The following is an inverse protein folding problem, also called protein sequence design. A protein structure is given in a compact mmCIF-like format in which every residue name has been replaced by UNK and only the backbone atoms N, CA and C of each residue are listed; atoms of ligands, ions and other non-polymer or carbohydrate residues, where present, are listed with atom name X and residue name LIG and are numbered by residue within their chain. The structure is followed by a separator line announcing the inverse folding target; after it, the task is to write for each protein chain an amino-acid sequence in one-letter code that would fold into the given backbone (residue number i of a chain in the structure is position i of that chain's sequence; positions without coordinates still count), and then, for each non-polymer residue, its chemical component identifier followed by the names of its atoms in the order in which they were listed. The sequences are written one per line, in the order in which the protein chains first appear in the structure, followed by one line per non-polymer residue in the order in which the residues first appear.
data_IF_412928344533
#
_entry.id   IF_412928344533
#
_cell.length_a   1.000
_cell.length_b   1.000
_cell.length_c   1.000
_cell.angle_alpha   90.00
_cell.angle_beta   90.00
_cell.angle_gamma   90.00
#
_symmetry.space_group_name_H-M   'P 1'
#
loop_
_entity.id
_entity.type
_entity.pdbx_description
1 polymer ?
#
# COMPACT_ATOMS: atom_id res chain seq x y z
N UNK A 1 87.85 9.30 -3.20
CA UNK A 1 87.07 8.33 -2.97
C UNK A 1 86.61 8.14 -1.85
N UNK A 2 85.21 7.57 -2.33
CA UNK A 2 83.64 7.27 -1.01
C UNK A 2 83.46 7.96 0.10
N UNK A 3 82.77 8.56 0.69
CA UNK A 3 81.59 8.24 1.23
C UNK A 3 81.75 7.94 2.59
N UNK A 4 81.00 8.71 3.59
CA UNK A 4 80.40 8.35 4.70
C UNK A 4 79.43 9.68 5.25
N UNK A 5 78.32 10.00 4.84
CA UNK A 5 77.80 10.37 5.87
C UNK A 5 76.52 10.02 6.59
N UNK A 6 76.50 9.75 7.82
CA UNK A 6 75.71 8.59 8.67
C UNK A 6 74.44 9.90 8.84
N UNK A 7 73.20 8.73 8.37
CA UNK A 7 71.99 9.60 8.87
C UNK A 7 71.78 9.53 10.31
N UNK A 8 70.92 10.65 11.03
CA UNK A 8 70.27 10.76 11.48
C UNK A 8 68.80 10.39 11.10
N UNK A 9 67.42 9.77 11.80
CA UNK A 9 66.19 9.24 11.26
C UNK A 9 65.28 10.13 12.04
N UNK A 10 64.96 11.15 11.49
CA UNK A 10 63.55 12.03 11.50
C UNK A 10 62.43 10.68 11.47
N UNK A 11 61.51 10.34 12.93
CA UNK A 11 60.65 9.49 12.84
C UNK A 11 59.23 10.52 12.60
N UNK A 12 58.88 10.70 11.52
CA UNK A 12 57.56 11.23 11.26
C UNK A 12 56.76 10.03 11.39
N UNK A 13 55.41 10.22 12.65
CA UNK A 13 54.31 9.53 12.76
C UNK A 13 53.41 9.84 12.13
N UNK A 14 52.54 9.58 10.70
CA UNK A 14 51.84 9.87 9.94
C UNK A 14 50.71 8.92 10.46
N UNK A 15 49.76 9.84 11.45
CA UNK A 15 48.50 9.50 11.79
C UNK A 15 47.52 9.73 11.09
N UNK A 16 47.63 8.52 9.90
CA UNK A 16 45.98 8.43 9.15
C UNK A 16 44.80 7.87 9.97
N UNK A 17 44.24 9.35 9.85
CA UNK A 17 42.51 8.83 10.54
C UNK A 17 42.29 8.75 9.25
N UNK A 18 42.12 7.22 8.79
CA UNK A 18 40.73 6.38 7.93
C UNK A 18 39.65 6.58 8.74
N UNK A 19 38.70 7.58 8.29
CA UNK A 19 37.20 8.03 8.79
C UNK A 19 36.93 6.83 7.63
N UNK A 20 36.39 5.31 8.19
CA UNK A 20 35.95 4.77 7.32
C UNK A 20 34.34 5.16 7.71
N UNK A 21 33.73 6.10 6.61
CA UNK A 21 32.44 6.46 6.65
C UNK A 21 31.65 4.94 5.53
N UNK A 22 31.24 4.12 6.38
CA UNK A 22 30.81 2.69 5.23
C UNK A 22 29.63 3.61 4.74
N UNK A 23 29.65 4.12 3.81
CA UNK A 23 28.69 4.69 3.08
C UNK A 23 28.45 3.23 2.02
N UNK A 24 27.65 2.35 3.03
CA UNK A 24 27.05 0.92 1.79
C UNK A 24 26.06 1.89 1.26
N UNK A 25 26.49 2.05 -0.19
CA UNK A 25 25.54 2.23 -0.94
C UNK A 25 24.27 1.32 -1.05
N UNK A 26 23.01 0.80 -1.23
CA UNK A 26 21.96 0.65 -1.32
C UNK A 26 22.27 -0.52 -2.74
N UNK A 27 22.10 -1.59 -2.49
CA UNK A 27 22.88 -2.44 -3.82
C UNK A 27 21.42 -2.78 -4.39
N UNK A 28 20.89 -3.26 -5.30
CA UNK A 28 19.81 -3.61 -6.66
C UNK A 28 19.06 -4.61 -6.06
N UNK A 29 17.53 -4.87 -6.07
CA UNK A 29 16.99 -3.61 -6.80
C UNK A 29 16.53 -3.07 -5.90
N UNK A 30 17.37 -2.10 -4.61
CA UNK A 30 16.56 -0.94 -4.19
C UNK A 30 17.71 0.08 -4.40
N UNK A 31 18.58 0.41 -5.55
CA UNK A 31 19.45 1.21 -5.78
C UNK A 31 18.31 2.33 -6.50
N UNK A 32 17.60 1.87 -6.72
CA UNK A 32 16.72 2.80 -8.09
C UNK A 32 15.16 2.99 -6.74
N UNK A 33 14.93 4.47 -6.57
CA UNK A 33 14.19 4.94 -5.75
C UNK A 33 13.36 6.06 -6.23
N UNK A 34 11.94 6.55 -6.36
CA UNK A 34 11.41 7.57 -6.92
C UNK A 34 12.45 8.79 -5.84
N UNK A 35 12.03 9.53 -6.25
CA UNK A 35 12.48 11.38 -5.71
C UNK A 35 11.24 11.28 -4.42
N UNK A 36 12.11 11.89 -3.06
CA UNK A 36 11.10 11.68 -1.62
C UNK A 36 11.22 13.14 -1.25
N UNK A 37 10.69 14.42 -2.13
CA UNK A 37 10.94 15.43 -1.80
C UNK A 37 9.41 15.74 -1.26
N UNK A 38 9.37 17.03 -0.78
CA UNK A 38 8.13 17.31 -0.48
C UNK A 38 6.82 16.98 -1.49
N UNK A 39 5.32 16.50 -1.28
CA UNK A 39 4.41 16.11 0.01
C UNK A 39 5.36 14.64 0.22
N UNK A 40 6.32 13.95 -0.82
CA UNK A 40 6.90 12.75 -0.11
C UNK A 40 8.39 12.73 1.10
N UNK A 41 8.40 12.48 1.95
CA UNK A 41 9.33 12.20 2.89
C UNK A 41 9.84 10.98 3.12
N UNK A 42 11.03 10.12 3.26
CA UNK A 42 11.61 9.13 3.58
C UNK A 42 12.63 8.75 4.54
N UNK A 43 13.28 7.81 4.94
CA UNK A 43 14.00 7.22 6.55
C UNK A 43 14.45 6.31 6.34
N UNK A 44 15.80 5.77 6.38
CA UNK A 44 16.53 4.55 6.31
C UNK A 44 16.95 3.89 7.67
N UNK A 45 16.43 2.74 7.74
CA UNK A 45 17.59 2.67 8.98
C UNK A 45 18.06 1.75 8.91
N UNK A 46 19.83 0.84 9.33
CA UNK A 46 20.09 -0.08 9.32
C UNK A 46 19.37 -1.14 9.66
N UNK A 47 20.15 -2.23 9.78
CA UNK A 47 20.04 -3.99 10.02
C UNK A 47 20.98 -3.57 11.58
N UNK A 48 20.38 -3.84 12.58
CA UNK A 48 21.08 -4.36 13.74
C UNK A 48 21.50 -6.34 14.44
N UNK A 49 22.46 -6.22 14.85
CA UNK A 49 22.72 -7.31 15.32
C UNK A 49 22.14 -8.02 16.33
N UNK A 50 21.23 -7.02 17.23
CA UNK A 50 20.69 -7.68 18.38
C UNK A 50 19.28 -8.11 18.22
N UNK A 51 19.17 -9.29 19.14
CA UNK A 51 18.21 -10.27 19.17
C UNK A 51 16.97 -9.31 19.14
N UNK A 52 16.07 -9.57 18.60
CA UNK A 52 14.74 -8.49 18.55
C UNK A 52 14.83 -7.72 18.06
N UNK A 53 15.83 -7.01 17.76
CA UNK A 53 15.83 -5.82 16.95
C UNK A 53 15.71 -6.23 15.34
N UNK A 54 15.53 -5.07 14.36
CA UNK A 54 15.41 -5.04 13.17
C UNK A 54 16.65 -5.55 12.45
N UNK A 55 16.57 -6.69 11.86
CA UNK A 55 17.37 -7.98 11.13
C UNK A 55 17.58 -7.49 9.63
N UNK A 56 16.85 -6.71 8.63
CA UNK A 56 16.75 -6.09 7.63
C UNK A 56 16.87 -4.27 7.71
N UNK A 57 17.97 -3.87 6.62
CA UNK A 57 17.77 -2.77 6.53
C UNK A 57 16.33 -2.76 5.68
N UNK A 58 15.75 -1.33 6.09
CA UNK A 58 14.52 -0.43 5.96
C UNK A 58 14.33 0.61 5.02
N UNK A 59 13.82 0.89 4.52
CA UNK A 59 13.12 2.29 3.79
C UNK A 59 12.12 2.52 4.20
N UNK A 60 11.80 3.40 4.62
CA UNK A 60 10.00 4.05 4.85
C UNK A 60 9.81 4.93 3.73
N UNK A 61 9.09 5.15 3.31
CA UNK A 61 8.35 6.39 2.39
C UNK A 61 7.10 6.93 2.94
N UNK A 62 6.69 7.93 3.49
CA UNK A 62 5.29 8.34 3.49
C UNK A 62 4.68 9.48 2.74
N UNK A 63 3.72 9.45 1.81
CA UNK A 63 3.01 10.90 0.98
C UNK A 63 2.01 11.03 2.14
N UNK A 64 2.38 12.96 2.27
CA UNK A 64 1.36 13.09 3.44
C UNK A 64 0.44 14.42 1.99
N UNK A 65 -0.99 14.14 2.19
CA UNK A 65 -1.64 15.23 0.95
C UNK A 65 -1.33 16.67 1.55
N UNK A 66 -1.14 17.39 0.38
CA UNK A 66 -0.65 18.59 0.29
C UNK A 66 -2.36 19.55 0.77
N UNK A 67 -1.71 20.51 2.07
CA UNK A 67 -2.64 21.45 2.61
C UNK A 67 -3.58 20.70 3.97
N UNK A 68 -3.59 19.46 4.15
CA UNK A 68 -3.87 18.84 5.48
C UNK A 68 -3.46 19.71 6.46
N UNK A 69 -4.04 20.06 7.65
CA UNK A 69 -3.80 20.44 8.73
C UNK A 69 -3.77 19.79 9.93
N UNK A 70 -4.59 18.86 10.14
CA UNK A 70 -3.84 17.87 10.82
C UNK A 70 -4.19 16.55 10.61
N UNK A 71 -3.40 15.63 10.42
CA UNK A 71 -3.62 13.98 9.96
C UNK A 71 -4.88 13.03 10.91
N UNK A 72 -5.76 12.28 10.73
CA UNK A 72 -6.88 11.47 11.32
C UNK A 72 -6.22 9.82 11.23
N UNK A 73 -5.29 9.81 10.45
CA UNK A 73 -4.88 8.20 10.35
C UNK A 73 -3.49 8.48 9.26
N UNK A 74 -3.27 6.58 9.05
CA UNK A 74 -1.89 6.40 8.19
C UNK A 74 -2.42 5.30 7.56
N UNK A 75 -2.81 5.42 5.93
CA UNK A 75 -3.00 3.59 5.05
C UNK A 75 -1.00 3.54 5.18
N UNK A 76 -1.22 2.28 4.92
CA UNK A 76 0.25 1.31 5.46
C UNK A 76 0.23 0.25 3.87
N UNK A 77 0.70 0.56 2.95
CA UNK A 77 0.56 -0.50 2.59
C UNK A 77 1.82 -1.75 2.43
N UNK A 78 2.00 -2.47 2.72
CA UNK A 78 2.73 -3.62 3.17
C UNK A 78 3.17 -4.50 1.97
N UNK A 79 4.46 -4.95 1.48
CA UNK A 79 4.43 -5.46 0.33
C UNK A 79 5.18 -6.92 1.02
N UNK A 80 5.00 -8.01 0.16
CA UNK A 80 5.05 -9.45 0.23
C UNK A 80 6.64 -10.04 0.58
N UNK A 81 6.94 -11.24 1.04
CA UNK A 81 8.18 -11.59 1.21
C UNK A 81 9.16 -11.74 -0.03
N UNK A 82 10.09 -11.88 0.30
CA UNK A 82 11.08 -12.23 -0.95
C UNK A 82 11.53 -11.03 -1.75
N UNK A 83 12.77 -10.97 -2.10
CA UNK A 83 13.72 -9.60 -2.60
C UNK A 83 12.69 -8.62 -3.69
N UNK A 84 12.19 -9.48 -4.63
CA UNK A 84 11.29 -8.78 -5.56
C UNK A 84 10.10 -8.07 -5.37
N UNK A 85 9.15 -8.65 -4.07
CA UNK A 85 8.04 -8.32 -3.64
C UNK A 85 8.94 -7.09 -2.53
N UNK A 86 9.81 -7.31 -1.90
CA UNK A 86 10.06 -6.34 -1.04
C UNK A 86 10.88 -4.78 -1.60
N UNK A 87 11.38 -4.99 -2.99
CA UNK A 87 11.60 -3.96 -3.66
C UNK A 87 10.62 -2.97 -4.28
N UNK A 88 9.24 -3.84 -4.09
CA UNK A 88 7.73 -3.07 -4.97
C UNK A 88 7.55 -2.05 -3.35
N UNK A 89 7.57 -1.85 -2.52
CA UNK A 89 7.37 -1.07 -1.46
C UNK A 89 7.98 -0.23 -1.67
N UNK A 90 9.02 0.38 -2.38
CA UNK A 90 9.35 1.31 -2.84
C UNK A 90 8.75 2.34 -3.38
N UNK A 91 7.98 1.85 -3.96
CA UNK A 91 6.99 2.41 -4.73
C UNK A 91 5.22 3.10 -4.25
N UNK A 92 4.71 2.09 -2.90
CA UNK A 92 3.69 1.80 -2.69
C UNK A 92 3.17 3.44 -2.40
N UNK A 93 4.13 4.24 -1.67
CA UNK A 93 3.68 5.72 -0.87
C UNK A 93 3.14 6.48 -2.49
N UNK A 94 3.94 6.18 -3.48
CA UNK A 94 3.57 7.03 -5.31
C UNK A 94 2.15 6.49 -5.54
N UNK A 95 1.36 5.35 -5.39
CA UNK A 95 0.38 5.18 -6.07
C UNK A 95 -0.88 5.83 -5.71
N UNK A 96 -1.15 6.51 -6.78
CA UNK A 96 -2.24 7.53 -7.00
C UNK A 96 -3.23 7.42 -6.19
N UNK A 97 -4.09 5.72 -6.59
CA UNK A 97 -5.14 5.22 -6.29
C UNK A 97 -5.74 4.97 -4.34
N UNK A 98 -4.17 4.33 -3.63
CA UNK A 98 -4.36 4.19 -2.16
C UNK A 98 -4.13 5.71 -1.54
N UNK A 99 -3.19 6.82 -2.62
CA UNK A 99 -3.56 8.49 -1.89
C UNK A 99 -5.04 8.31 -1.97
N UNK A 100 -5.55 8.77 -2.91
CA UNK A 100 -7.22 9.01 -3.00
C UNK A 100 -7.95 8.23 -2.39
N UNK A 101 -7.60 7.47 -1.82
CA UNK A 101 -8.38 6.43 0.03
C UNK A 101 -7.75 7.52 1.00
N UNK A 102 -6.07 7.67 1.33
CA UNK A 102 -5.92 8.19 2.35
C UNK A 102 -6.11 9.43 2.31
N UNK A 103 -6.21 10.42 1.38
CA UNK A 103 -6.62 11.49 1.22
C UNK A 103 -8.01 12.33 1.65
N UNK A 104 -8.97 10.78 1.22
CA UNK A 104 -10.22 11.47 1.74
C UNK A 104 -10.92 11.13 2.86
N UNK A 105 -9.59 10.53 3.88
CA UNK A 105 -9.86 10.49 5.54
C UNK A 105 -8.69 11.60 6.07
N UNK A 106 -8.21 12.72 5.56
CA UNK A 106 -7.38 13.73 6.20
C UNK A 106 -6.16 12.36 6.25
N UNK A 107 -5.70 11.19 6.12
CA UNK A 107 -4.76 10.10 6.61
C UNK A 107 -3.28 10.17 5.35
N UNK A 108 -2.54 9.95 6.02
CA UNK A 108 -0.87 9.69 5.15
C UNK A 108 -1.45 8.36 4.33
N UNK A 109 0.07 8.69 3.79
CA UNK A 109 0.21 6.93 3.08
C UNK A 109 1.41 6.79 3.27
N UNK A 110 1.36 5.33 3.74
CA UNK A 110 3.09 4.98 4.02
C UNK A 110 3.12 3.49 3.39
N UNK A 111 4.75 3.35 2.99
CA UNK A 111 5.21 2.68 2.22
C UNK A 111 6.40 1.87 2.66
N UNK A 112 6.48 1.18 3.53
CA UNK A 112 8.08 0.36 4.27
C UNK A 112 8.74 -0.44 2.79
N UNK A 113 9.91 -0.53 2.45
CA UNK A 113 9.92 -1.25 1.78
C UNK A 113 11.83 -2.33 2.87
N UNK A 114 11.36 -3.51 3.11
CA UNK A 114 12.45 -4.35 3.91
C UNK A 114 13.77 -4.94 3.26
N UNK A 115 14.83 -4.59 3.45
CA UNK A 115 15.99 -5.04 2.37
C UNK A 115 16.31 -6.53 2.27
N UNK A 116 15.12 -7.48 2.63
CA UNK A 116 15.58 -8.77 2.66
C UNK A 116 15.96 -9.27 1.57
N UNK A 117 17.34 -10.00 2.02
CA UNK A 117 18.15 -10.64 0.75
C UNK A 117 17.20 -12.06 0.68
N UNK A 118 17.54 -12.29 -0.99
CA UNK A 118 17.04 -13.59 -1.68
C UNK A 118 17.12 -14.75 -0.74
N UNK A 119 15.97 -15.44 -0.69
CA UNK A 119 16.22 -17.02 0.42
C UNK A 119 15.98 -16.50 1.89
N UNK A 120 16.00 -15.55 2.50
CA UNK A 120 16.55 -14.79 3.86
C UNK A 120 15.14 -15.32 4.46
N UNK A 121 15.16 -15.95 6.08
CA UNK A 121 14.02 -16.15 6.06
C UNK A 121 12.86 -14.38 6.35
N UNK A 122 11.73 -14.58 5.78
CA UNK A 122 10.74 -13.34 5.93
C UNK A 122 9.91 -13.27 7.24
N UNK A 123 10.37 -14.42 8.49
CA UNK A 123 10.14 -14.01 9.54
C UNK A 123 10.67 -12.97 10.45
N UNK A 124 12.15 -12.74 9.98
CA UNK A 124 12.58 -11.73 10.96
C UNK A 124 12.41 -10.52 10.65
N UNK A 125 11.02 -9.99 9.46
CA UNK A 125 10.53 -8.78 9.72
C UNK A 125 8.93 -8.70 9.70
N UNK A 126 8.39 -9.85 9.21
CA UNK A 126 7.04 -10.35 8.91
C UNK A 126 6.21 -10.67 10.11
N UNK A 127 7.02 -11.17 11.27
CA UNK A 127 6.88 -10.69 12.39
C UNK A 127 7.12 -9.70 13.13
N UNK A 128 5.69 -8.74 13.63
CA UNK A 128 6.10 -7.47 14.16
C UNK A 128 7.23 -7.35 15.22
N UNK A 129 6.97 -8.44 16.26
CA UNK A 129 7.93 -8.59 17.19
C UNK A 129 9.39 -8.28 17.29
N UNK A 130 10.00 -9.07 15.81
CA UNK A 130 11.25 -9.17 15.69
C UNK A 130 12.21 -7.83 14.69
N UNK A 131 11.56 -6.29 15.39
CA UNK A 131 12.08 -5.06 15.94
C UNK A 131 11.55 -4.32 14.66
N UNK A 132 10.19 -5.33 13.57
CA UNK A 132 9.95 -4.24 12.20
C UNK A 132 8.64 -3.38 13.26
N UNK A 133 7.64 -3.73 13.59
CA UNK A 133 7.49 -2.70 14.53
C UNK A 133 7.74 -1.26 15.40
N UNK A 134 8.85 -2.03 16.35
CA UNK A 134 9.49 -0.89 17.27
C UNK A 134 10.05 0.14 15.60
N UNK A 135 10.58 -0.77 14.98
CA UNK A 135 11.42 0.40 13.22
C UNK A 135 10.21 1.32 12.78
N UNK A 136 9.24 1.07 12.35
CA UNK A 136 8.17 1.39 12.08
C UNK A 136 7.59 2.65 12.99
N UNK A 137 6.98 2.70 14.11
CA UNK A 137 7.16 3.24 15.01
C UNK A 137 7.89 4.49 15.29
N UNK A 138 9.27 3.92 15.47
CA UNK A 138 10.38 5.00 15.23
C UNK A 138 9.85 6.16 13.90
N UNK A 139 10.00 5.11 12.24
CA UNK A 139 9.91 6.36 10.96
C UNK A 139 8.47 7.15 11.85
N UNK A 140 7.64 6.94 12.55
CA UNK A 140 6.29 8.01 12.64
C UNK A 140 6.62 9.12 13.53
N UNK A 141 7.54 8.88 14.06
CA UNK A 141 8.31 10.08 14.78
C UNK A 141 8.94 10.59 14.18
N UNK A 142 9.70 10.37 13.58
CA UNK A 142 10.76 11.02 12.56
C UNK A 142 10.17 11.82 11.95
N UNK A 143 8.95 11.21 10.77
CA UNK A 143 8.79 12.09 9.80
C UNK A 143 7.22 12.48 10.44
N UNK A 144 7.02 13.00 11.71
CA UNK A 144 6.22 13.62 12.83
C UNK A 144 7.61 15.09 12.46
N UNK A 145 8.23 14.92 12.66
CA UNK A 145 9.22 15.96 12.87
C UNK A 145 9.92 16.49 11.55
N UNK A 146 9.71 15.94 10.38
CA UNK A 146 10.39 15.95 9.20
C UNK A 146 8.99 16.87 8.08
N UNK A 147 8.14 16.64 8.43
CA UNK A 147 6.54 16.86 8.12
C UNK A 147 6.29 18.12 8.75
N UNK A 148 6.44 18.31 9.75
CA UNK A 148 5.83 19.23 10.64
C UNK A 148 4.52 18.53 11.35
N UNK A 149 4.01 17.12 11.15
CA UNK A 149 3.10 16.18 11.64
C UNK A 149 3.24 15.58 12.84
N UNK A 150 3.29 16.06 14.09
CA UNK A 150 3.96 15.47 14.98
C UNK A 150 2.63 14.05 15.40
N UNK A 151 1.80 14.46 15.14
CA UNK A 151 0.57 13.56 15.61
C UNK A 151 0.77 12.26 14.82
N UNK A 152 1.50 12.02 13.91
CA UNK A 152 1.83 10.91 12.60
C UNK A 152 2.57 9.99 14.28
N UNK A 153 3.44 10.11 14.78
CA UNK A 153 3.67 9.08 15.91
C UNK A 153 2.55 8.36 17.20
N UNK A 154 1.24 8.94 16.73
CA UNK A 154 -0.20 8.76 17.77
C UNK A 154 -1.35 7.91 16.47
N UNK A 155 -1.28 8.72 15.71
CA UNK A 155 -2.47 8.64 14.83
C UNK A 155 -3.01 6.87 14.68
N UNK A 156 -4.33 6.93 14.29
CA UNK A 156 -4.26 5.49 13.88
C UNK A 156 -3.98 4.90 12.61
N UNK A 157 -4.02 3.70 12.61
CA UNK A 157 -3.48 3.09 10.89
C UNK A 157 -4.66 1.95 10.47
N UNK A 158 -4.81 2.05 9.11
CA UNK A 158 -5.83 0.96 8.09
C UNK A 158 -4.57 0.51 7.55
N UNK A 159 -4.41 -0.83 7.69
CA UNK A 159 -3.61 -1.55 7.39
C UNK A 159 -3.59 -2.55 6.11
N UNK A 160 -2.80 -2.47 4.89
CA UNK A 160 -3.11 -3.61 3.84
C UNK A 160 -1.45 -4.29 3.82
N UNK A 161 -1.53 -5.60 3.31
CA UNK A 161 -0.85 -6.38 3.74
C UNK A 161 -0.99 -7.32 2.64
N UNK A 162 0.08 -7.61 1.80
CA UNK A 162 0.36 -8.88 0.72
C UNK A 162 1.12 -9.98 1.65
N UNK A 163 0.85 -10.94 1.56
CA UNK A 163 1.73 -12.14 1.83
C UNK A 163 2.88 -12.01 3.53
N UNK A 164 4.00 -12.45 3.69
CA UNK A 164 4.46 -11.41 4.70
C UNK A 164 3.83 -10.06 5.42
N UNK A 165 3.48 -9.34 4.20
CA UNK A 165 2.81 -8.07 4.34
C UNK A 165 1.36 -8.03 4.95
N UNK A 166 0.65 -9.27 4.83
CA UNK A 166 -0.45 -10.03 5.46
C UNK A 166 -0.38 -10.82 7.20
N UNK A 167 0.57 -11.17 7.06
CA UNK A 167 1.57 -11.70 9.02
C UNK A 167 1.74 -10.70 9.60
N UNK A 168 2.14 -9.28 8.49
CA UNK A 168 2.88 -8.12 9.73
C UNK A 168 1.60 -8.08 10.07
N UNK A 169 0.20 -7.08 8.98
CA UNK A 169 -0.35 -6.28 9.48
C UNK A 169 -1.49 -7.25 10.34
N UNK A 170 -1.69 -8.53 10.14
CA UNK A 170 -2.62 -9.13 11.21
C UNK A 170 -1.74 -9.38 12.29
N UNK A 171 -0.48 -9.59 12.44
CA UNK A 171 0.68 -9.45 13.83
C UNK A 171 0.82 -7.90 14.43
N UNK A 172 0.01 -7.21 14.17
CA UNK A 172 0.28 -5.41 14.69
C UNK A 172 -1.67 -5.54 15.18
N UNK A 173 -2.29 -6.01 14.79
CA UNK A 173 -3.52 -6.04 15.28
C UNK A 173 -3.21 -6.84 16.61
N UNK A 174 -2.89 -8.15 16.31
CA UNK A 174 -2.34 -8.68 17.85
C UNK A 174 -1.40 -7.82 18.64
N UNK A 175 -1.01 -6.97 18.20
CA UNK A 175 0.38 -6.46 19.36
C UNK A 175 0.17 -4.97 19.78
N UNK A 176 -1.26 -4.26 18.55
CA UNK A 176 -1.42 -2.76 18.51
C UNK A 176 -2.56 -2.44 18.50
N UNK A 177 -3.79 -3.51 18.65
CA UNK A 177 -4.98 -3.50 18.11
C UNK A 177 -5.88 -2.11 18.51
N UNK A 178 -5.36 -1.04 19.48
CA UNK A 178 -5.98 -0.41 19.83
C UNK A 178 -5.90 0.82 18.93
N UNK A 179 -4.75 0.78 18.14
CA UNK A 179 -3.87 1.81 17.09
C UNK A 179 -4.64 1.23 15.59
N UNK A 180 -5.46 -0.10 15.30
CA UNK A 180 -5.41 -0.43 13.85
C UNK A 180 -6.83 0.19 13.99
N UNK A 181 -7.29 1.00 12.83
CA UNK A 181 -8.44 1.18 12.83
C UNK A 181 -9.08 -0.03 11.30
N UNK A 182 -8.52 -0.64 10.90
CA UNK A 182 -8.71 -1.84 9.77
C UNK A 182 -7.53 -2.46 9.41
N UNK A 183 -7.37 -3.67 8.80
CA UNK A 183 -6.85 -4.63 7.92
C UNK A 183 -7.29 -5.44 7.03
N UNK A 184 -6.73 -5.28 6.13
CA UNK A 184 -6.94 -6.29 4.92
C UNK A 184 -5.53 -7.11 4.47
N UNK A 185 -5.90 -8.44 4.73
CA UNK A 185 -4.59 -9.34 4.90
C UNK A 185 -4.91 -10.28 3.53
N UNK A 186 -4.12 -9.92 2.51
CA UNK A 186 -3.80 -10.40 0.88
C UNK A 186 -2.85 -11.69 1.00
N UNK A 187 -3.72 -13.01 0.93
CA UNK A 187 -2.91 -14.13 0.62
C UNK A 187 -1.69 -14.34 2.65
N UNK A 188 -1.70 -13.88 3.33
CA UNK A 188 -0.69 -14.02 4.62
C UNK A 188 -1.57 -13.12 5.76
N UNK A 189 -1.57 -14.60 7.14
CA UNK A 189 -2.35 -14.34 8.20
C UNK A 189 -1.21 -14.52 9.62
N UNK A 190 -1.29 -13.75 10.60
CA UNK A 190 -0.57 -14.28 11.85
C UNK A 190 -1.04 -15.77 12.03
N UNK A 191 0.19 -16.27 12.39
CA UNK A 191 -0.18 -17.98 13.39
C UNK A 191 -1.05 -17.40 14.93
N UNK A 192 -1.95 -18.38 15.17
CA UNK A 192 -2.57 -18.33 16.77
C UNK A 192 -2.36 -19.16 17.48
N UNK A 193 -2.25 -20.40 16.97
CA UNK A 193 -2.22 -21.77 17.51
C UNK A 193 -0.43 -22.18 16.83
N UNK A 194 0.03 -22.98 18.01
CA UNK A 194 1.06 -24.23 17.51
C UNK A 194 1.10 -24.22 16.61
N UNK A 195 1.94 -24.82 15.21
CA UNK A 195 2.10 -25.32 14.27
C UNK A 195 3.42 -26.35 14.50
N UNK A 196 3.33 -27.38 14.53
CA UNK A 196 4.45 -28.65 14.36
C UNK A 196 4.87 -28.72 13.15
N UNK A 197 4.25 -27.96 12.19
CA UNK A 197 5.22 -28.74 10.75
C UNK A 197 6.07 -27.30 10.60
N UNK A 198 5.77 -26.03 11.10
CA UNK A 198 6.40 -24.57 11.26
C UNK A 198 6.97 -24.17 12.36
N UNK A 199 7.51 -25.10 13.38
CA UNK A 199 7.77 -24.71 14.71
C UNK A 199 8.72 -23.09 15.37
N UNK A 200 9.55 -22.81 14.05
CA UNK A 200 9.89 -21.15 14.06
C UNK A 200 9.20 -20.29 14.18
N UNK A 201 7.91 -20.47 13.32
CA UNK A 201 6.77 -19.46 13.42
C UNK A 201 6.26 -19.18 14.95
N UNK A 202 6.54 -18.78 15.85
CA UNK A 202 5.41 -17.92 17.12
C UNK A 202 4.28 -17.66 16.97
N UNK A 203 2.91 -18.77 17.30
CA UNK A 203 2.18 -18.21 17.79
C UNK A 203 1.75 -16.87 18.33
N UNK A 204 0.79 -16.02 18.06
CA UNK A 204 0.29 -14.60 18.58
C UNK A 204 -0.77 -14.77 19.68
N UNK A 205 -1.04 -14.22 20.50
CA UNK A 205 -1.97 -13.85 21.69
C UNK A 205 -3.02 -13.58 20.89
N UNK A 206 -4.09 -13.45 21.01
CA UNK A 206 -5.24 -12.83 20.78
C UNK A 206 -6.16 -11.57 21.68
N UNK A 207 -5.72 -10.59 21.79
CA UNK A 207 -6.31 -10.21 23.05
C UNK A 207 -7.49 -9.64 22.31
N UNK A 208 -8.56 -9.66 23.67
CA UNK A 208 -9.90 -9.16 23.27
C UNK A 208 -10.13 -7.52 22.09
N UNK A 209 -9.14 -6.77 22.78
CA UNK A 209 -9.29 -5.66 21.54
C UNK A 209 -9.23 -5.53 20.13
N UNK A 210 -8.48 -7.21 19.68
CA UNK A 210 -8.05 -7.34 18.49
C UNK A 210 -9.60 -7.49 17.72
N UNK A 211 -10.26 -7.85 18.64
CA UNK A 211 -11.89 -8.04 18.22
C UNK A 211 -12.50 -7.35 17.70
N UNK A 212 -12.74 -6.30 18.44
CA UNK A 212 -12.97 -5.04 17.53
C UNK A 212 -12.61 -4.83 16.25
N UNK A 213 -11.61 -5.19 16.13
CA UNK A 213 -10.65 -4.64 15.08
C UNK A 213 -11.39 -5.40 13.38
N UNK A 214 -11.97 -4.71 12.37
CA UNK A 214 -12.56 -5.38 11.50
C UNK A 214 -11.25 -5.99 10.46
N UNK A 215 -11.46 -7.00 9.82
CA UNK A 215 -10.24 -7.74 9.19
C UNK A 215 -10.69 -8.37 7.93
N UNK A 216 -9.68 -8.22 6.90
CA UNK A 216 -10.55 -9.01 5.79
C UNK A 216 -9.34 -10.16 5.54
N UNK A 217 -9.66 -11.37 5.24
CA UNK A 217 -8.61 -12.52 4.88
C UNK A 217 -9.42 -12.29 3.35
N UNK A 218 -8.20 -11.93 2.51
CA UNK A 218 -8.18 -12.16 1.17
C UNK A 218 -7.46 -13.18 0.20
N UNK A 219 -6.90 -14.53 0.29
CA UNK A 219 -6.65 -15.03 -0.55
C UNK A 219 -7.05 -15.37 -2.09
N UNK A 220 -5.75 -15.87 -2.95
CA UNK A 220 -6.78 -15.81 -4.19
C UNK A 220 -7.11 -17.70 -4.31
N UNK A 221 -7.81 -17.72 -5.69
CA UNK A 221 -8.43 -18.92 -5.55
C UNK A 221 -7.70 -20.42 -5.16
N UNK A 222 -6.38 -20.03 -5.81
CA UNK A 222 -5.58 -20.80 -6.59
C UNK A 222 -4.46 -21.36 -5.16
N UNK A 223 -4.82 -20.22 -4.45
CA UNK A 223 -4.04 -20.76 -2.82
C UNK A 223 -3.95 -22.00 -1.61
N UNK A 224 -4.77 -22.83 -2.17
CA UNK A 224 -5.68 -24.25 -1.13
C UNK A 224 -6.73 -23.78 -1.35
N UNK A 225 -7.78 -23.04 -2.37
CA UNK A 225 -9.26 -23.57 -1.77
C UNK A 225 -9.43 -24.17 -3.67
N UNK A 226 -8.98 -23.60 -4.39
CA UNK A 226 -9.20 -24.88 -6.09
C UNK A 226 -8.22 -25.82 -6.21
N UNK A 227 -7.22 -25.31 -6.23
CA UNK A 227 -5.71 -25.69 -6.40
C UNK A 227 -4.76 -26.24 -4.71
N UNK A 228 -4.93 -27.41 -4.68
CA UNK A 228 -4.70 -28.29 -3.24
C UNK A 228 -3.28 -28.80 -2.90
N UNK A 229 -2.41 -28.57 -4.02
CA UNK A 229 -0.85 -28.63 -4.07
C UNK A 229 -0.61 -27.50 -4.52
N UNK A 230 1.47 -27.33 -4.33
CA UNK A 230 2.16 -27.03 -4.58
C UNK A 230 2.54 -25.52 -3.75
N UNK A 231 3.65 -24.93 -3.99
CA UNK A 231 3.61 -23.76 -3.18
C UNK A 231 3.04 -23.29 -2.20
N UNK A 232 1.96 -22.97 -2.67
CA UNK A 232 0.93 -21.71 -1.82
C UNK A 232 -0.98 -22.65 -1.37
N UNK A 233 -0.67 -23.98 -1.38
CA UNK A 233 -1.89 -24.82 -1.68
C UNK A 233 -2.27 -24.33 0.20
N UNK A 234 -1.21 -24.40 1.50
CA UNK A 234 -1.52 -24.13 2.60
C UNK A 234 -1.77 -22.70 2.95
N UNK A 235 -2.00 -21.56 2.46
CA UNK A 235 -2.58 -20.46 2.57
C UNK A 235 -4.03 -20.35 2.80
N UNK A 236 -4.96 -21.17 2.02
CA UNK A 236 -6.25 -21.40 2.99
C UNK A 236 -6.54 -22.07 3.61
N UNK A 237 -6.01 -22.93 4.16
CA UNK A 237 -6.02 -23.56 5.25
C UNK A 237 -5.74 -22.90 6.81
N UNK A 238 -4.58 -22.27 6.65
CA UNK A 238 -3.94 -21.25 7.66
C UNK A 238 -4.76 -19.69 7.91
N UNK A 239 -5.46 -19.13 6.51
CA UNK A 239 -6.77 -18.43 6.60
C UNK A 239 -7.98 -18.76 7.16
N UNK A 240 -8.45 -19.89 6.86
CA UNK A 240 -9.40 -20.49 7.50
C UNK A 240 -9.20 -21.13 9.23
N UNK A 241 -8.22 -21.42 9.16
CA UNK A 241 -7.89 -21.35 10.64
C UNK A 241 -8.12 -20.51 11.83
N UNK A 242 -7.19 -19.28 11.34
CA UNK A 242 -7.41 -17.70 11.73
C UNK A 242 -8.73 -17.29 11.91
N UNK A 243 -9.29 -17.40 10.81
CA UNK A 243 -10.52 -16.37 10.57
C UNK A 243 -11.71 -17.92 11.66
N UNK A 244 -11.79 -18.96 11.83
CA UNK A 244 -12.63 -19.62 12.72
C UNK A 244 -11.91 -19.46 14.20
N UNK A 245 -10.77 -19.08 14.57
CA UNK A 245 -10.32 -18.53 15.95
C UNK A 245 -10.90 -17.24 16.27
N UNK A 246 -10.96 -16.01 14.80
CA UNK A 246 -11.02 -14.56 15.40
C UNK A 246 -13.06 -14.76 15.29
N UNK A 247 -13.41 -15.52 14.06
CA UNK A 247 -14.89 -15.46 14.07
C UNK A 247 -15.35 -16.26 15.24
N UNK A 248 -15.38 -17.49 15.76
CA UNK A 248 -15.37 -17.81 16.94
C UNK A 248 -15.62 -17.40 18.19
N UNK A 249 -14.88 -16.42 18.30
CA UNK A 249 -14.71 -15.58 19.33
C UNK A 249 -15.67 -14.19 19.26
N UNK A 250 -16.30 -14.01 18.01
CA UNK A 250 -17.25 -12.73 17.81
C UNK A 250 -16.37 -11.57 17.41
N UNK A 251 -15.16 -12.15 16.45
CA UNK A 251 -14.38 -10.87 16.38
C UNK A 251 -14.79 -10.11 14.41
N UNK A 252 -14.30 -9.67 14.32
CA UNK A 252 -15.07 -8.63 12.93
C UNK A 252 -14.19 -9.07 11.90
N UNK A 253 -14.74 -10.15 11.36
CA UNK A 253 -13.63 -10.73 9.83
C UNK A 253 -14.50 -11.23 9.09
N UNK A 254 -13.82 -10.99 8.15
CA UNK A 254 -14.28 -11.29 6.30
C UNK A 254 -13.63 -12.31 5.74
N UNK A 255 -13.82 -13.04 5.10
CA UNK A 255 -13.29 -13.48 3.52
C UNK A 255 -13.69 -13.43 2.42
N UNK A 256 -12.77 -12.62 1.39
CA UNK A 256 -12.90 -12.57 0.47
C UNK A 256 -12.04 -13.26 -0.76
N UNK A 257 -12.15 -14.48 -1.01
CA UNK A 257 -11.31 -15.07 -1.99
C UNK A 257 -11.50 -14.41 -3.65
N UNK A 258 -9.93 -14.08 -3.87
CA UNK A 258 -10.07 -14.01 -5.27
C UNK A 258 -10.06 -14.94 -6.34
N UNK A 259 -11.45 -14.92 -7.10
CA UNK A 259 -11.73 -15.93 -8.56
C UNK A 259 -10.52 -16.07 -9.33
N UNK A 260 -9.73 -14.98 -9.40
CA UNK A 260 -9.13 -14.93 -10.78
C UNK A 260 -7.34 -15.25 -10.59
N UNK A 261 -7.36 -15.33 -9.31
CA UNK A 261 -5.82 -15.28 -8.94
C UNK A 261 -5.45 -16.76 -8.32
N UNK A 262 -3.52 -16.50 -8.26
CA UNK A 262 -2.86 -17.20 -7.29
C UNK A 262 -2.46 -16.42 -6.24
N UNK A 263 -1.40 -16.15 -6.42
CA UNK A 263 -0.60 -15.35 -5.03
C UNK A 263 -0.23 -13.77 -5.26
N UNK A 264 -1.03 -13.75 -6.58
CA UNK A 264 -0.30 -12.42 -7.30
C UNK A 264 -1.87 -11.46 -6.76
N UNK A 265 -1.77 -10.32 -6.40
CA UNK A 265 -2.83 -8.76 -5.70
C UNK A 265 -3.72 -9.06 -6.82
N UNK A 266 -3.78 -9.48 -7.80
CA UNK A 266 -4.94 -9.04 -9.18
C UNK A 266 -5.86 -7.65 -8.80
N UNK A 267 -7.04 -8.01 -8.96
CA UNK A 267 -8.02 -6.77 -8.84
C UNK A 267 -8.37 -6.35 -7.18
N UNK A 268 -7.77 -7.07 -6.52
CA UNK A 268 -8.14 -6.72 -4.70
C UNK A 268 -8.34 -5.30 -4.71
N UNK A 269 -7.59 -4.42 -4.85
CA UNK A 269 -7.62 -3.07 -4.43
C UNK A 269 -8.70 -2.58 -4.68
N UNK A 270 -9.88 -3.05 -6.33
CA UNK A 270 -11.50 -2.81 -6.39
C UNK A 270 -12.14 -3.40 -5.18
N UNK A 271 -11.79 -4.49 -4.63
CA UNK A 271 -13.08 -4.49 -2.66
C UNK A 271 -11.87 -3.47 -2.02
N UNK A 272 -10.80 -3.93 -1.89
CA UNK A 272 -9.84 -3.38 -0.75
C UNK A 272 -9.95 -2.24 -0.10
N UNK A 273 -10.11 -1.31 -1.41
CA UNK A 273 -9.75 0.36 -0.98
C UNK A 273 -11.19 0.74 -0.76
N UNK A 274 -12.61 0.27 -1.20
CA UNK A 274 -13.80 1.06 -0.23
C UNK A 274 -14.46 -0.25 0.92
N UNK A 275 -13.67 -1.30 1.01
CA UNK A 275 -14.03 -1.77 2.30
C UNK A 275 -13.06 -1.06 3.85
N UNK A 276 -12.02 -0.33 3.12
CA UNK A 276 -11.06 0.34 4.23
C UNK A 276 -11.53 2.02 3.79
N UNK A 277 -12.09 2.30 3.19
CA UNK A 277 -12.83 3.52 3.20
C UNK A 277 -14.24 3.23 4.04
N UNK A 278 -14.72 1.90 4.33
CA UNK A 278 -16.03 2.16 4.85
C UNK A 278 -15.60 1.98 6.42
N UNK A 279 -14.37 1.25 6.37
CA UNK A 279 -14.01 0.64 7.88
C UNK A 279 -13.13 2.34 8.59
N UNK A 280 -12.40 3.03 7.71
CA UNK A 280 -12.14 4.22 8.39
C UNK A 280 -12.93 5.38 8.71
N UNK A 281 -14.26 5.16 7.77
CA UNK A 281 -15.35 6.35 8.14
C UNK A 281 -16.08 5.65 9.31
N UNK A 282 -15.91 4.44 10.09
CA UNK A 282 -16.70 4.40 10.78
C UNK A 282 -15.95 4.13 12.33
N UNK A 283 -14.79 3.77 12.08
CA UNK A 283 -13.51 3.45 12.86
C UNK A 283 -12.64 4.66 13.27
N UNK A 284 -12.32 6.02 12.76
CA UNK A 284 -11.22 6.97 12.62
C UNK A 284 -12.16 8.00 14.14
N UNK A 285 -11.17 8.26 14.95
CA UNK A 285 -11.92 9.29 16.07
C UNK A 285 -12.35 10.16 15.10
N UNK A 286 -13.36 10.98 15.45
CA UNK A 286 -14.04 12.29 15.48
C UNK A 286 -13.41 13.61 15.20
N UNK A 287 -12.10 13.69 16.34
CA UNK A 287 -11.55 14.82 16.98
C UNK A 287 -10.03 13.87 17.13
N UNK A 288 -9.08 14.87 16.63
CA UNK A 288 -7.58 14.01 16.82
C UNK A 288 -7.33 13.54 18.13
N UNK A 289 -6.73 12.79 18.54
CA UNK A 289 -6.18 12.43 20.14
C UNK A 289 -7.18 11.36 20.91
N UNK A 290 -8.31 11.43 19.82
CA UNK A 290 -9.36 10.28 20.95
C UNK A 290 -9.35 8.57 20.08
N UNK A 291 -9.93 7.87 21.26
CA UNK A 291 -10.11 6.50 20.93
C UNK A 291 -10.71 6.27 19.56
N UNK A 292 -10.00 4.96 19.22
CA UNK A 292 -11.30 4.64 17.86
C UNK A 292 -12.35 4.37 18.20
N UNK A 293 -13.76 4.43 17.34
CA UNK A 293 -14.74 4.62 17.53
C UNK A 293 -14.95 2.83 17.51
N UNK A 294 -16.30 2.14 18.35
CA UNK A 294 -16.41 0.67 18.14
C UNK A 294 -17.54 0.98 17.12
N UNK A 295 -17.48 -0.13 16.11
CA UNK A 295 -18.70 -0.50 14.88
C UNK A 295 -19.93 -0.75 15.61
N UNK A 296 -20.66 -0.72 15.33
CA UNK A 296 -22.56 -1.47 15.69
C UNK A 296 -22.59 -2.06 14.57
N UNK A 297 -22.95 -3.23 14.87
CA UNK A 297 -23.34 -4.82 14.34
C UNK A 297 -24.46 -4.29 13.89
N UNK A 298 -25.54 -3.22 13.70
CA UNK A 298 -26.40 -2.69 13.15
C UNK A 298 -26.00 -2.85 11.39
N UNK A 299 -27.04 -3.52 10.65
CA UNK A 299 -26.97 -3.41 9.47
C UNK A 299 -25.81 -4.13 8.51
N UNK A 300 -25.21 -4.72 9.48
CA UNK A 300 -23.87 -6.12 9.09
C UNK A 300 -24.81 -7.27 8.36
N UNK A 301 -23.88 -7.43 7.30
CA UNK A 301 -24.05 -8.47 6.39
C UNK A 301 -23.07 -10.04 6.96
N UNK A 302 -23.28 -10.92 6.63
CA UNK A 302 -22.44 -12.29 6.73
C UNK A 302 -23.09 -12.86 5.27
N UNK A 303 -21.34 -13.73 5.22
CA UNK A 303 -21.58 -14.41 4.06
C UNK A 303 -20.90 -15.65 4.39
N UNK A 304 -20.96 -16.97 3.78
CA UNK A 304 -20.42 -18.26 3.97
C UNK A 304 -18.66 -18.12 3.58
N UNK A 305 -18.00 -18.75 4.58
CA UNK A 305 -16.29 -18.61 4.25
C UNK A 305 -16.30 -19.12 2.65
N UNK A 306 -16.56 -19.51 1.97
CA UNK A 306 -16.51 -20.12 0.36
C UNK A 306 -17.79 -19.81 -0.49
N UNK A 307 -18.62 -18.99 0.24
CA UNK A 307 -19.91 -18.89 -0.35
C UNK A 307 -19.46 -17.69 -1.24
N UNK A 308 -20.62 -17.45 -2.21
CA UNK A 308 -21.15 -16.25 -3.03
C UNK A 308 -21.78 -15.07 -2.64
N UNK A 309 -23.07 -15.51 -1.44
CA UNK A 309 -23.25 -14.54 -1.89
C UNK A 309 -23.61 -14.24 0.25
N UNK A 310 -23.53 -13.11 -0.38
CA UNK A 310 -23.83 -12.14 1.33
C UNK A 310 -25.56 -12.05 1.76
N UNK A 311 -25.98 -11.62 2.61
CA UNK A 311 -27.26 -11.64 3.16
C UNK A 311 -27.58 -11.16 4.70
N UNK A 312 -28.50 -9.95 5.05
CA UNK A 312 -28.53 -9.56 5.70
C UNK A 312 -27.87 -10.16 7.21
N UNK A 313 -27.81 -9.58 8.63
CA UNK A 313 -27.22 -10.27 9.53
C UNK A 313 -28.26 -10.82 10.32
N UNK A 314 -29.59 -10.02 10.40
CA UNK A 314 -30.79 -10.33 10.29
C UNK A 314 -31.76 -11.65 9.63
N UNK A 315 -31.32 -12.05 8.77
CA UNK A 315 -31.77 -12.92 8.01
C UNK A 315 -31.14 -14.07 7.77
N UNK A 316 -29.50 -14.01 8.31
CA UNK A 316 -28.89 -15.48 8.25
C UNK A 316 -29.21 -16.37 8.96
N UNK A 317 -29.98 -17.24 8.60
CA UNK A 317 -30.43 -18.59 9.08
C UNK A 317 -29.12 -19.68 9.98
N UNK A 318 -27.91 -19.40 9.51
CA UNK A 318 -27.12 -20.55 9.92
C UNK A 318 -26.46 -19.51 11.45
N UNK A 319 -25.33 -20.34 11.51
CA UNK A 319 -24.92 -20.18 13.19
C UNK A 319 -23.39 -18.36 12.44
N UNK A 320 -23.96 -17.75 13.34
CA UNK A 320 -23.33 -16.03 12.56
C UNK A 320 -21.61 -16.11 12.83
N UNK A 321 -21.54 -16.91 14.26
CA UNK A 321 -20.30 -16.58 14.31
C UNK A 321 -19.14 -17.66 13.47
N UNK A 322 -20.20 -18.39 12.76
CA UNK A 322 -19.34 -19.07 11.45
C UNK A 322 -19.08 -18.23 10.02
N UNK A 323 -20.07 -17.72 9.69
CA UNK A 323 -20.23 -16.49 8.89
C UNK A 323 -19.17 -15.45 8.93
N UNK A 324 -18.49 -14.94 7.91
CA UNK A 324 -17.89 -14.13 7.37
C UNK A 324 -19.03 -12.74 7.60
N UNK A 325 -18.00 -11.52 8.55
CA UNK A 325 -18.88 -10.28 8.40
C UNK A 325 -18.73 -9.02 7.33
N UNK A 326 -19.53 -8.67 7.06
CA UNK A 326 -19.39 -7.23 6.23
C UNK A 326 -19.79 -6.29 6.65
N UNK A 327 -19.47 -4.75 6.79
CA UNK A 327 -19.91 -4.10 7.96
C UNK A 327 -21.52 -3.44 7.53
N UNK A 328 -21.95 -3.23 5.83
CA UNK A 328 -23.12 -3.26 5.58
C UNK A 328 -23.39 -3.47 4.21
N UNK A 329 -24.47 -3.14 3.34
CA UNK A 329 -25.29 -3.76 2.23
C UNK A 329 -24.24 -3.13 1.21
N UNK A 330 -23.91 -2.23 0.91
CA UNK A 330 -23.25 -1.42 -0.28
C UNK A 330 -21.56 -2.79 -0.47
N UNK A 331 -21.05 -2.81 1.03
CA UNK A 331 -19.64 -3.62 1.29
C UNK A 331 -19.86 -5.21 0.31
N UNK A 332 -21.15 -5.34 0.72
CA UNK A 332 -21.81 -6.85 0.36
C UNK A 332 -21.87 -7.05 -0.91
N UNK A 333 -22.72 -6.21 -1.27
CA UNK A 333 -22.90 -5.82 -3.03
C UNK A 333 -21.64 -5.87 -3.51
N UNK A 334 -20.52 -5.28 -3.28
CA UNK A 334 -19.30 -4.89 -3.71
C UNK A 334 -18.41 -6.26 -3.32
N UNK A 335 -18.24 -6.70 -2.28
CA UNK A 335 -18.13 -8.18 -2.33
C UNK A 335 -18.50 -9.06 -2.75
N UNK A 336 -19.87 -9.35 -3.32
CA UNK A 336 -20.79 -10.46 -4.07
C UNK A 336 -19.93 -10.29 -5.74
N UNK A 337 -19.84 -8.81 -6.10
CA UNK A 337 -19.53 -8.74 -7.18
C UNK A 337 -18.00 -9.39 -7.33
N UNK A 338 -17.05 -8.73 -6.34
CA UNK A 338 -15.67 -9.31 -6.25
C UNK A 338 -15.19 -10.93 -6.55
N UNK A 339 -16.11 -11.30 -5.98
CA UNK A 339 -16.46 -12.82 -5.80
C UNK A 339 -16.71 -13.44 -7.05
N UNK A 340 -17.20 -12.89 -7.64
CA UNK A 340 -18.07 -13.40 -8.81
C UNK A 340 -17.01 -13.64 -9.99
N UNK A 341 -16.24 -12.16 -10.35
CA UNK A 341 -15.28 -11.96 -11.14
C UNK A 341 -14.48 -10.16 -11.29
N UNK A 342 -14.05 -10.73 -9.71
CA UNK A 342 -13.10 -9.21 -9.94
C UNK A 342 -13.95 -8.14 -10.10
N UNK A 343 -14.95 -7.82 -10.85
CA UNK A 343 -15.44 -6.53 -12.08
C UNK A 343 -16.50 -5.82 -10.74
N UNK A 344 -15.29 -5.04 -9.02
CA UNK A 344 -16.68 -4.36 -8.71
C UNK A 344 -17.06 -3.21 -9.55
N UNK A 345 -17.86 -2.70 -9.42
CA UNK A 345 -18.36 -1.87 -10.79
C UNK A 345 -18.33 -0.18 -10.03
N UNK A 346 -17.86 0.71 -10.69
CA UNK A 346 -17.93 1.90 -10.57
C UNK A 346 -18.86 3.01 -11.51
N UNK A 347 -19.71 3.67 -11.11
CA UNK A 347 -20.47 4.54 -11.78
C UNK A 347 -20.16 6.26 -11.70
N UNK A 348 -19.27 6.81 -11.09
CA UNK A 348 -18.80 8.13 -10.71
C UNK A 348 -17.20 7.92 -11.77
N UNK A 349 -17.28 9.35 -12.52
CA UNK A 349 -16.23 9.39 -13.05
C UNK A 349 -15.37 10.42 -12.24
N UNK A 350 -13.29 10.19 -12.83
CA UNK A 350 -12.82 10.69 -11.87
C UNK A 350 -12.87 11.81 -11.70
N UNK A 351 -11.95 13.02 -10.58
CA UNK A 351 -11.52 13.93 -10.77
C UNK A 351 -10.75 14.38 -11.97
N UNK A 352 -11.06 15.65 -12.54
CA UNK A 352 -10.65 16.16 -13.09
C UNK A 352 -9.08 16.76 -13.25
N UNK A 353 -8.17 16.78 -14.15
CA UNK A 353 -7.12 16.74 -13.83
C UNK A 353 -6.74 18.56 -13.55
N UNK A 354 -5.46 18.55 -12.64
CA UNK A 354 -5.61 19.80 -12.17
C UNK A 354 -4.13 20.60 -12.47
N UNK A 355 -4.11 22.01 -12.42
CA UNK A 355 -2.83 22.63 -12.75
C UNK A 355 -2.23 22.19 -14.29
N UNK A 356 -3.01 21.74 -15.65
CA UNK A 356 -2.56 21.82 -16.67
C UNK A 356 -1.41 22.98 -17.37
N UNK A 357 -0.40 23.07 -17.29
CA UNK A 357 0.58 23.97 -17.92
C UNK A 357 0.85 23.35 -18.95
N UNK A 358 1.00 24.45 -20.16
CA UNK A 358 1.51 24.61 -21.13
C UNK A 358 2.98 25.31 -22.16
N UNK A 359 3.34 24.68 -22.29
CA UNK A 359 5.01 25.18 -22.92
C UNK A 359 5.56 24.98 -24.00
N UNK A 360 5.19 25.59 -24.80
CA UNK A 360 4.72 25.45 -26.52
C UNK A 360 3.82 24.46 -26.65
N UNK A 361 4.32 23.21 -27.19
CA UNK A 361 3.67 21.48 -27.77
C UNK A 361 3.91 21.03 -26.50
N UNK A 362 4.06 21.05 -25.58
CA UNK A 362 4.50 20.10 -24.32
C UNK A 362 3.45 20.70 -23.30
N UNK A 363 2.86 20.00 -22.60
CA UNK A 363 1.80 19.76 -21.58
C UNK A 363 2.21 19.16 -20.50
N UNK A 364 1.98 19.43 -18.93
CA UNK A 364 2.37 18.91 -17.82
C UNK A 364 0.71 18.92 -16.68
N UNK A 365 0.59 18.04 -16.20
CA UNK A 365 -0.10 18.17 -15.03
C UNK A 365 -0.31 17.16 -13.96
N UNK A 366 -1.33 17.44 -13.21
CA UNK A 366 -1.40 16.73 -11.50
C UNK A 366 -2.61 16.34 -12.02
N UNK A 367 -3.02 14.59 -11.44
CA UNK A 367 -4.89 14.49 -10.79
C UNK A 367 -4.62 13.31 -10.18
N UNK A 368 -5.92 13.49 -9.21
CA UNK A 368 -6.07 13.08 -8.38
C UNK A 368 -6.65 11.71 -8.83
N UNK A 369 -6.54 10.35 -8.79
CA UNK A 369 -7.51 9.12 -8.83
C UNK A 369 -8.56 9.28 -8.54
N UNK A 370 -9.74 8.30 -9.30
CA UNK A 370 -10.61 8.28 -8.67
C UNK A 370 -10.69 6.76 -7.69
N UNK A 371 -11.20 6.89 -6.31
CA UNK A 371 -11.33 6.38 -5.01
C UNK A 371 -11.64 5.16 -5.22
N UNK A 372 -12.73 4.96 -6.55
CA UNK A 372 -13.77 3.15 -6.77
C UNK A 372 -12.76 2.60 -7.44
N UNK A 373 -12.36 3.42 -8.49
CA UNK A 373 -11.48 2.34 -10.02
C UNK A 373 -10.26 3.54 -10.18
N UNK A 374 -9.88 4.39 -9.87
CA UNK A 374 -8.42 4.66 -9.98
C UNK A 374 -8.52 5.60 -11.31
N UNK A 375 -7.46 5.54 -12.04
CA UNK A 375 -7.29 6.15 -12.96
C UNK A 375 -6.43 5.02 -14.14
N UNK A 376 -6.94 4.85 -15.06
CA UNK A 376 -6.78 4.18 -16.45
C UNK A 376 -5.98 4.86 -17.24
N UNK A 377 -6.22 6.13 -17.81
CA UNK A 377 -4.90 6.97 -19.19
C UNK A 377 -5.67 8.48 -18.89
N UNK A 378 -5.25 9.13 -19.74
CA UNK A 378 -5.43 10.74 -20.21
C UNK A 378 -6.03 10.67 -21.43
N UNK A 379 -6.93 11.37 -22.09
CA UNK A 379 -7.16 11.63 -23.12
C UNK A 379 -6.54 13.10 -23.47
N UNK A 380 -5.87 13.46 -24.12
CA UNK A 380 -5.49 14.77 -24.90
C UNK A 380 -6.38 15.52 -26.05
N UNK A 381 -7.09 16.18 -25.68
CA UNK A 381 -7.90 17.16 -26.51
C UNK A 381 -6.57 18.84 -27.41
N UNK A 382 -6.71 19.02 -28.33
CA UNK A 382 -6.08 20.35 -29.05
C UNK A 382 -7.52 21.00 -30.40
N UNK A 383 -7.63 22.15 -29.57
CA UNK A 383 -8.79 22.74 -30.86
C UNK A 383 -10.23 21.85 -29.73
N UNK A 384 -10.09 21.89 -29.22
CA UNK A 384 -11.54 21.00 -28.31
C UNK A 384 -11.79 19.46 -29.05
N UNK A 385 -11.22 19.37 -30.24
CA UNK A 385 -11.24 17.84 -30.36
C UNK A 385 -10.15 16.78 -29.96
N UNK A 386 -9.62 15.50 -30.39
CA UNK A 386 -9.63 14.57 -29.84
C UNK A 386 -7.60 14.66 -30.11
N UNK A 387 -6.49 14.47 -29.77
CA UNK A 387 -5.36 14.29 -30.11
C UNK A 387 -4.79 12.85 -30.18
N UNK A 388 -4.82 12.92 -28.50
CA UNK A 388 -3.74 11.70 -28.26
C UNK A 388 -4.27 10.81 -27.12
N UNK A 389 -4.25 9.73 -26.83
CA UNK A 389 -4.38 8.94 -25.43
C UNK A 389 -3.21 8.69 -24.66
N UNK A 390 -2.89 9.26 -23.55
CA UNK A 390 -1.74 8.92 -22.67
C UNK A 390 -1.96 8.24 -21.36
N UNK A 391 -1.45 7.08 -21.64
CA UNK A 391 -1.65 5.99 -20.86
C UNK A 391 -0.03 4.94 -20.05
N UNK A 392 -0.45 4.10 -19.47
CA UNK A 392 0.82 3.09 -18.47
C UNK A 392 1.77 2.17 -19.83
N UNK A 393 3.05 2.85 -19.13
CA UNK A 393 3.78 1.75 -19.83
C UNK A 393 3.44 0.29 -20.06
N UNK A 394 2.82 -0.33 -20.93
CA UNK A 394 2.45 -1.29 -21.70
C UNK A 394 1.21 -2.18 -21.20
N UNK A 395 0.92 -3.51 -21.16
CA UNK A 395 0.06 -4.14 -20.66
C UNK A 395 0.04 -4.37 -18.92
N UNK A 396 -1.08 -4.01 -18.21
CA UNK A 396 -1.55 -4.34 -16.75
C UNK A 396 -1.12 -6.13 -16.60
N UNK A 397 -0.07 -6.62 -15.82
CA UNK A 397 -0.50 -7.72 -16.20
C UNK A 397 -0.92 -8.60 -15.09
N UNK A 398 -1.35 -7.71 -14.33
CA UNK A 398 -2.52 -7.57 -12.92
C UNK A 398 -3.58 -7.04 -12.77
N UNK A 399 -4.50 -7.33 -13.23
CA UNK A 399 -6.00 -6.46 -13.50
C UNK A 399 -6.06 -5.97 -13.82
N UNK A 400 -6.91 -4.47 -13.63
CA UNK A 400 -7.12 -3.78 -14.89
C UNK A 400 -6.20 -2.90 -15.49
N UNK A 401 -6.23 -2.33 -16.70
CA UNK A 401 -5.22 -1.44 -17.12
C UNK A 401 -5.16 -0.23 -15.90
N UNK A 402 -3.81 0.26 -15.93
CA UNK A 402 -3.93 1.45 -14.91
C UNK A 402 -2.96 2.14 -15.18
N UNK A 403 -3.08 3.50 -15.19
CA UNK A 403 -2.17 4.59 -16.06
C UNK A 403 -0.79 4.09 -15.21
N UNK A 404 -0.31 3.78 -13.79
CA UNK A 404 0.65 3.74 -13.00
C UNK A 404 1.19 1.99 -13.39
N UNK A 405 0.52 1.29 -13.79
CA UNK A 405 0.43 0.12 -13.90
C UNK A 405 0.80 -1.01 -12.45
N UNK A 406 0.66 -2.39 -12.63
CA UNK A 406 0.59 -3.19 -11.23
C UNK A 406 2.03 -3.87 -10.87
N UNK A 407 2.73 -4.25 -10.21
CA UNK A 407 3.75 -4.63 -9.71
C UNK A 407 3.17 -6.07 -8.63
N UNK A 408 3.47 -7.16 -8.55
CA UNK A 408 2.91 -8.44 -7.80
C UNK A 408 2.66 -8.43 -6.83
N UNK A 409 2.81 -6.90 -6.04
CA UNK A 409 2.10 -6.94 -4.83
C UNK A 409 1.60 -5.60 -4.35
N UNK A 410 0.67 -5.07 -5.89
CA UNK A 410 -0.38 -4.15 -5.88
C UNK A 410 0.17 -2.73 -5.82
N UNK A 411 1.34 -2.30 -6.29
CA UNK A 411 1.99 -0.93 -6.43
C UNK A 411 2.65 -0.50 -7.90
N UNK A 412 2.55 0.78 -7.69
CA UNK A 412 3.52 1.07 -9.45
C UNK A 412 4.77 0.50 -9.91
N UNK A 413 4.91 0.52 -10.97
CA UNK A 413 6.17 -0.20 -11.63
C UNK A 413 6.70 1.26 -11.72
N UNK A 414 8.26 0.74 -11.39
CA UNK A 414 8.93 1.90 -12.07
C UNK A 414 9.74 1.80 -13.46
N UNK A 415 9.91 2.96 -14.03
CA UNK A 415 9.92 3.92 -13.17
C UNK A 415 8.82 4.77 -13.39
N UNK A 416 8.45 5.67 -12.62
CA UNK A 416 6.51 5.75 -12.23
C UNK A 416 6.30 6.61 -13.82
N UNK A 417 5.39 6.09 -13.87
CA UNK A 417 4.61 6.83 -14.86
C UNK A 417 4.16 8.67 -14.92
N UNK A 418 4.82 9.25 -15.54
CA UNK A 418 4.30 10.91 -15.84
C UNK A 418 3.40 11.26 -16.39
N UNK A 419 2.69 12.79 -15.52
CA UNK A 419 1.69 12.86 -16.34
C UNK A 419 2.20 14.13 -16.86
N UNK A 420 2.74 13.85 -18.14
CA UNK A 420 3.27 14.53 -19.37
C UNK A 420 3.31 14.20 -21.11
N UNK A 421 3.05 15.34 -21.68
CA UNK A 421 2.64 14.86 -23.38
C UNK A 421 3.41 15.69 -23.94
N UNK A 422 4.15 15.70 -25.23
CA UNK A 422 4.66 16.73 -26.04
C UNK A 422 3.83 15.95 -27.61
N UNK A 423 2.95 17.22 -28.20
CA UNK A 423 2.42 17.55 -28.96
C UNK A 423 3.48 17.58 -30.43
N UNK A 424 3.87 16.32 -31.01
CA UNK A 424 4.83 16.69 -32.26
C UNK A 424 4.10 16.80 -33.79
N UNK A 425 2.44 17.32 -33.09
CA UNK A 425 2.30 17.19 -34.53
C UNK A 425 1.52 18.73 -34.71
N UNK A 426 1.98 19.72 -33.86
CA UNK A 426 2.07 20.96 -33.74
C UNK A 426 2.46 21.74 -34.67
N UNK A 427 1.83 22.99 -35.46
CA UNK A 427 2.30 23.48 -36.24
C UNK A 427 2.98 24.66 -35.74
N UNK A 428 4.23 25.23 -36.22
CA UNK A 428 5.36 26.04 -35.68
C UNK A 428 4.62 27.51 -36.01
N UNK A 429 4.31 28.01 -34.96
CA UNK A 429 4.08 29.26 -34.71
C UNK A 429 2.50 29.45 -34.98
N UNK A 430 1.31 28.28 -34.87
CA UNK A 430 0.30 28.36 -34.57
C UNK A 430 0.02 28.22 -33.22
N UNK A 431 -0.68 28.99 -32.34
CA UNK A 431 -1.56 29.03 -31.17
C UNK A 431 -2.43 27.63 -30.88
N UNK A 432 -2.51 26.86 -30.28
CA UNK A 432 -3.14 25.58 -30.25
C UNK A 432 -3.88 25.60 -28.63
N UNK A 433 -5.11 25.49 -28.35
CA UNK A 433 -6.07 25.31 -26.96
C UNK A 433 -5.71 23.57 -26.83
N UNK A 434 -4.87 23.72 -25.76
CA UNK A 434 -5.16 22.10 -25.39
C UNK A 434 -5.95 21.87 -23.51
N UNK A 435 -6.56 20.86 -23.76
CA UNK A 435 -6.78 20.25 -22.50
C UNK A 435 -7.07 18.86 -22.02
N UNK A 436 -6.93 18.88 -21.03
CA UNK A 436 -6.84 17.05 -20.02
C UNK A 436 -8.29 16.50 -19.76
N UNK A 437 -7.86 15.31 -20.24
CA UNK A 437 -9.32 14.23 -19.67
C UNK A 437 -8.95 13.19 -19.28
N UNK A 438 -9.28 13.32 -17.43
CA UNK A 438 -9.21 11.55 -16.91
C UNK A 438 -9.76 10.92 -17.32
N UNK A 439 -9.39 9.56 -17.59
CA UNK A 439 -10.69 8.47 -17.68
C UNK A 439 -9.99 7.48 -16.50
N UNK A 440 -11.15 6.73 -15.67
CA UNK A 440 -11.02 6.12 -15.10
C UNK A 440 -10.60 4.20 -14.98
N UNK A 441 -10.79 3.02 -14.42
CA UNK A 441 -10.84 2.26 -15.08
C UNK A 441 -12.21 1.76 -15.66
N UNK A 442 -13.02 2.15 -15.42
CA UNK A 442 -14.61 2.10 -16.11
C UNK A 442 -14.87 2.19 -17.36
N UNK A 443 -13.87 3.46 -17.45
CA UNK A 443 -14.27 3.95 -18.78
C UNK A 443 -15.00 5.51 -18.88
N UNK A 444 -14.90 5.70 -17.46
CA UNK A 444 -15.53 7.25 -17.03
C UNK A 444 -14.68 8.35 -17.52
N UNK A 445 -14.98 9.60 -17.81
CA UNK A 445 -14.19 10.55 -17.95
C UNK A 445 -14.64 11.60 -17.64
N UNK A 446 -13.74 12.28 -16.40
CA UNK A 446 -13.89 13.55 -16.03
C UNK A 446 -14.54 15.27 -17.41
N UNK A 447 -14.66 16.01 -16.46
CA UNK A 447 -14.39 17.13 -17.20
C UNK A 447 -13.08 17.37 -18.00
N UNK A 448 -13.25 18.51 -19.12
CA UNK A 448 -11.91 18.40 -19.64
C UNK A 448 -11.32 19.43 -18.65
N UNK A 449 -10.27 19.40 -18.90
CA UNK A 449 -9.27 20.83 -17.74
C UNK A 449 -8.40 21.75 -19.06
N UNK A 450 -9.09 22.87 -19.06
CA UNK A 450 -7.90 23.74 -20.22
C UNK A 450 -6.55 24.04 -19.50
N UNK A 451 -5.71 23.99 -20.45
CA UNK A 451 -4.36 24.10 -20.51
C UNK A 451 -4.11 25.76 -19.73
N UNK A 452 -3.95 26.52 -18.77
CA UNK A 452 -3.36 27.62 -18.45
C UNK A 452 -2.86 28.78 -20.14
N UNK A 453 -2.88 29.15 -20.19
CA UNK A 453 -2.57 30.40 -21.26
C UNK A 453 -0.45 30.40 -20.96
N UNK A 454 -0.44 29.88 -21.98
CA UNK A 454 1.54 30.12 -21.57
C UNK A 454 2.15 30.93 -20.70
N UNK A 455 2.89 30.37 -19.96
CA UNK A 455 2.84 31.89 -18.91
C UNK A 455 4.65 32.52 -19.70
N UNK A 456 4.29 33.68 -20.09
CA UNK A 456 5.22 34.60 -20.94
C UNK A 456 6.44 34.20 -20.47
N UNK A 457 7.25 33.77 -21.15
CA UNK A 457 9.29 34.45 -20.57
C UNK A 457 9.65 36.01 -20.38
N UNK A 458 9.69 36.04 -19.34
CA UNK A 458 10.80 37.44 -19.37
C UNK A 458 11.68 37.35 -19.55
#
# INVERSE_FOLDING_TARGET
MRSSTSFYLALVVLCSLAFIVDSSAQESPYDVFPEAEPPYYSVRYEASKEPGQLTYPVRYTIWIPNGVATLRGIVVHQHGCGEGSCSSGLTGAYDLHWQALAKKHDCALLSPAYEQPQKADCQMWCDPRNGSAAAFDRSLVDFGKMSGHPELASVPLALWGHSGGGHWCGGMVMTQPERIAAAWLRSGVPLLEVNPDRPAIKPHAMPETALSVPMMCNPGTKEGVTVKDGRFANVWPANLAFFNNVRGRGGLLGVAIDPLTAHECGNSRYLAIPWLDKCLSLRLPLESGQALQKISLEGAWLAEPTGATAIPANRFEGDPVKAGWLPDETIAKAWMQFRKDTNVVDTTPPPAPAKVQRDGNRLDWIAEADVESGIQKFIILRDGGFLAEVGGRGKNRFGRPLFQNLQYSDTPVQPLAKMEFVDRTAEPGVDHDYSVVAVNTMGLESKPSPAAAEVGGN
#
